data_IF_634143784094
#
_entry.id   IF_634143784094
#
_cell.length_a   1.000
_cell.length_b   1.000
_cell.length_c   1.000
_cell.angle_alpha   90.00
_cell.angle_beta   90.00
_cell.angle_gamma   90.00
#
_symmetry.space_group_name_H-M   'P 1'
#
loop_
_entity.id
_entity.type
_entity.pdbx_description
1 polymer ?
#
# COMPACT_ATOMS: atom_id res chain seq x y z
N UNK A 1 15.56 -15.74 4.62
CA UNK A 1 14.94 -15.15 5.96
C UNK A 1 13.40 -14.52 4.81
N UNK A 2 12.39 -14.69 5.53
CA UNK A 2 11.43 -14.04 4.97
C UNK A 2 11.05 -12.97 4.91
N UNK A 3 10.83 -12.48 3.46
CA UNK A 3 10.57 -11.00 3.44
C UNK A 3 9.33 -10.52 3.70
N UNK A 4 8.95 -9.24 4.50
CA UNK A 4 7.73 -8.61 4.92
C UNK A 4 7.76 -7.39 3.67
N UNK A 5 5.95 -7.32 3.50
CA UNK A 5 5.95 -6.35 2.44
C UNK A 5 6.73 -5.52 1.71
N UNK A 6 7.47 -4.27 3.15
CA UNK A 6 8.47 -3.75 2.30
C UNK A 6 9.86 -4.15 2.31
N UNK A 7 9.62 -5.50 2.05
CA UNK A 7 11.08 -6.01 1.61
C UNK A 7 12.03 -6.18 3.32
N UNK A 8 11.60 -6.13 4.55
CA UNK A 8 12.07 -6.18 5.98
C UNK A 8 12.20 -7.51 5.69
N UNK A 9 13.68 -7.98 6.21
CA UNK A 9 14.03 -9.06 6.71
C UNK A 9 13.62 -9.55 7.98
N UNK A 10 12.86 -10.59 8.55
CA UNK A 10 12.26 -11.16 9.46
C UNK A 10 12.34 -12.77 9.98
N UNK A 11 12.85 -12.93 11.11
CA UNK A 11 13.34 -14.39 11.08
C UNK A 11 12.01 -14.84 11.12
N UNK A 12 11.74 -16.24 10.60
CA UNK A 12 10.57 -17.00 10.51
C UNK A 12 10.20 -17.69 12.02
N UNK A 13 10.58 -17.61 12.92
CA UNK A 13 10.54 -18.29 14.26
C UNK A 13 9.76 -17.26 15.20
N UNK A 14 8.53 -17.16 16.00
CA UNK A 14 8.01 -15.78 16.62
C UNK A 14 8.88 -15.69 17.46
N UNK A 15 9.74 -16.16 18.21
CA UNK A 15 10.72 -15.63 19.34
C UNK A 15 11.68 -14.82 18.78
N UNK A 16 12.45 -15.11 17.90
CA UNK A 16 13.87 -13.98 17.26
C UNK A 16 13.27 -12.58 16.73
N UNK A 17 11.66 -13.03 15.73
CA UNK A 17 10.53 -11.97 15.33
C UNK A 17 10.83 -10.89 16.62
N UNK A 18 10.03 -11.13 17.57
CA UNK A 18 9.80 -10.76 18.74
C UNK A 18 11.42 -9.96 19.01
N UNK A 19 12.64 -10.85 19.45
CA UNK A 19 13.70 -10.06 19.74
C UNK A 19 13.79 -9.08 18.81
N UNK A 20 14.04 -9.26 17.82
CA UNK A 20 14.00 -8.62 16.26
C UNK A 20 13.72 -7.34 16.45
N UNK A 21 12.01 -7.34 17.15
CA UNK A 21 11.43 -6.21 16.89
C UNK A 21 11.94 -5.21 18.02
N UNK A 22 12.03 -6.12 19.32
CA UNK A 22 12.48 -5.24 20.36
C UNK A 22 13.48 -4.20 19.83
N UNK A 23 14.82 -5.30 19.42
CA UNK A 23 15.96 -4.40 19.46
C UNK A 23 15.93 -3.19 18.15
N UNK A 24 14.76 -3.62 17.52
CA UNK A 24 15.29 -1.89 16.83
C UNK A 24 13.72 -0.87 17.32
N UNK A 25 13.28 -1.19 18.52
CA UNK A 25 12.16 -0.48 19.47
C UNK A 25 13.34 0.33 20.34
N UNK A 26 14.19 -0.52 20.82
CA UNK A 26 15.38 0.10 21.35
C UNK A 26 16.63 1.23 20.61
N UNK A 27 16.24 0.61 19.64
CA UNK A 27 17.70 1.38 18.58
C UNK A 27 19.06 0.84 18.59
N UNK A 28 18.88 -0.38 19.50
CA UNK A 28 20.10 -1.98 19.01
C UNK A 28 19.94 -2.04 17.75
N UNK A 29 19.22 -1.99 17.14
CA UNK A 29 19.51 -2.69 15.34
C UNK A 29 18.69 -1.51 14.63
N UNK A 30 18.72 -1.09 13.67
CA UNK A 30 18.15 -0.10 12.31
C UNK A 30 17.25 -1.61 11.62
N UNK A 31 16.09 -0.81 11.02
CA UNK A 31 15.07 -1.52 10.45
C UNK A 31 15.55 -1.09 8.87
N UNK A 32 15.30 -3.23 8.71
CA UNK A 32 16.35 -2.84 7.28
C UNK A 32 15.04 -3.03 6.40
N UNK A 33 14.73 -1.72 6.11
CA UNK A 33 13.37 -1.42 5.21
C UNK A 33 14.46 -0.96 4.01
N UNK A 34 13.71 -1.85 2.73
CA UNK A 34 14.13 -0.90 1.46
C UNK A 34 13.35 0.60 1.31
N UNK A 35 14.39 1.57 1.34
CA UNK A 35 13.45 2.95 1.58
C UNK A 35 12.38 2.99 -0.17
N UNK A 36 12.66 2.41 -0.92
CA UNK A 36 11.91 2.09 -2.14
C UNK A 36 11.19 0.64 -1.82
N UNK A 37 9.69 1.10 -2.29
CA UNK A 37 8.69 -0.30 -2.04
C UNK A 37 8.94 -1.25 -3.46
N UNK A 38 9.82 -1.42 -3.63
CA UNK A 38 10.48 -1.77 -4.66
C UNK A 38 9.90 -1.36 -6.46
N UNK A 39 9.28 0.18 -6.36
CA UNK A 39 8.23 0.44 -7.04
C UNK A 39 9.45 1.11 -8.24
N UNK A 40 9.55 1.54 -9.38
CA UNK A 40 9.95 2.94 -10.00
C UNK A 40 9.58 3.90 -9.42
N UNK A 41 9.87 4.82 -8.80
CA UNK A 41 9.84 6.35 -8.57
C UNK A 41 9.04 7.11 -9.56
N UNK A 42 9.61 6.74 -10.55
CA UNK A 42 9.06 7.74 -12.04
C UNK A 42 7.99 7.42 -12.34
N UNK A 43 7.27 5.89 -12.18
CA UNK A 43 6.59 5.14 -12.26
C UNK A 43 5.05 5.98 -11.35
N UNK A 44 5.36 5.81 -9.86
CA UNK A 44 4.90 5.82 -9.39
C UNK A 44 4.31 7.81 -9.34
N UNK A 45 5.19 8.68 -9.60
CA UNK A 45 4.85 9.80 -9.66
C UNK A 45 4.19 10.18 -11.03
N UNK A 46 3.86 9.42 -11.77
CA UNK A 46 3.19 9.38 -13.10
C UNK A 46 1.78 9.08 -12.69
N UNK A 47 1.77 7.89 -12.06
CA UNK A 47 0.15 7.29 -11.91
C UNK A 47 -0.62 8.36 -11.12
N UNK A 48 0.51 9.20 -9.62
CA UNK A 48 -0.73 9.97 -9.11
C UNK A 48 -0.95 11.62 -9.58
N UNK A 49 -0.19 12.03 -10.84
CA UNK A 49 -0.19 12.98 -11.68
C UNK A 49 -1.77 12.30 -12.71
N UNK A 50 -1.19 11.53 -13.10
CA UNK A 50 -2.56 10.80 -14.05
C UNK A 50 -4.11 10.78 -13.36
N UNK A 51 -3.43 9.97 -11.91
CA UNK A 51 -5.11 10.24 -11.03
C UNK A 51 -5.37 11.69 -10.88
N UNK A 52 -5.16 12.07 -10.59
CA UNK A 52 -5.05 13.95 -9.97
C UNK A 52 -5.80 14.28 -11.49
N UNK A 53 -5.30 14.36 -12.30
CA UNK A 53 -5.86 14.73 -13.46
C UNK A 53 -6.99 14.25 -14.04
N UNK A 54 -7.65 12.76 -13.70
CA UNK A 54 -8.96 12.13 -14.26
C UNK A 54 -9.96 12.71 -13.13
N UNK A 55 -9.49 12.93 -11.84
CA UNK A 55 -10.28 13.33 -10.54
C UNK A 55 -11.02 15.09 -11.24
N UNK A 56 -9.58 15.63 -11.68
CA UNK A 56 -10.40 17.07 -12.09
C UNK A 56 -11.29 17.18 -12.89
N UNK A 57 -10.93 16.09 -14.21
CA UNK A 57 -12.10 16.29 -15.32
C UNK A 57 -13.08 15.99 -15.19
N UNK A 58 -13.08 15.22 -14.05
CA UNK A 58 -14.84 14.47 -13.65
C UNK A 58 -15.45 15.88 -13.44
N UNK A 59 -16.92 15.82 -13.64
CA UNK A 59 -17.81 16.79 -13.41
C UNK A 59 -18.63 15.91 -12.09
N UNK A 60 -19.11 16.58 -10.74
CA UNK A 60 -19.89 16.50 -9.69
C UNK A 60 -21.13 15.18 -10.78
N UNK A 61 -22.01 15.38 -11.07
CA UNK A 61 -22.99 14.66 -12.03
C UNK A 61 -22.30 13.05 -12.16
N UNK A 62 -20.89 13.30 -12.93
CA UNK A 62 -20.39 11.57 -13.36
C UNK A 62 -19.89 11.22 -12.12
N UNK A 63 -19.34 11.69 -10.90
CA UNK A 63 -18.88 11.50 -9.95
C UNK A 63 -19.93 10.53 -9.54
N UNK A 64 -21.18 11.32 -9.11
CA UNK A 64 -22.64 10.12 -8.69
C UNK A 64 -22.65 9.23 -9.17
N UNK A 65 -22.62 9.30 -10.57
CA UNK A 65 -22.70 8.04 -11.71
C UNK A 65 -21.85 6.82 -11.58
N UNK A 66 -21.21 7.25 -11.10
CA UNK A 66 -20.01 6.50 -11.39
C UNK A 66 -20.03 5.60 -9.78
N UNK A 67 -20.21 6.36 -8.52
CA UNK A 67 -20.05 6.14 -7.58
C UNK A 67 -21.49 4.83 -7.47
N UNK A 68 -22.72 5.33 -7.73
CA UNK A 68 -24.00 4.49 -7.85
C UNK A 68 -23.41 2.98 -8.43
N UNK A 69 -22.85 2.82 -10.01
CA UNK A 69 -22.64 1.82 -10.64
C UNK A 69 -21.92 0.90 -9.90
N UNK A 70 -20.62 1.40 -9.52
CA UNK A 70 -19.92 0.98 -8.10
C UNK A 70 -20.76 0.19 -7.47
N UNK A 71 -21.42 0.92 -6.47
CA UNK A 71 -22.41 -0.09 -5.47
C UNK A 71 -23.13 -0.83 -5.57
N UNK A 72 -24.05 -0.69 -7.33
CA UNK A 72 -24.59 -1.64 -7.44
C UNK A 72 -24.24 -2.88 -7.86
N UNK A 73 -22.64 -3.07 -8.31
CA UNK A 73 -21.96 -4.03 -8.23
C UNK A 73 -21.63 -4.37 -7.76
N UNK A 74 -21.34 -4.08 -6.39
CA UNK A 74 -20.31 -4.32 -5.63
C UNK A 74 -21.69 -5.31 -4.13
N UNK A 75 -23.28 -5.15 -4.59
CA UNK A 75 -23.87 -5.38 -3.81
C UNK A 75 -24.65 -6.67 -4.74
N UNK A 76 -24.55 -6.45 -5.67
CA UNK A 76 -24.97 -7.60 -6.63
C UNK A 76 -24.23 -8.91 -7.16
N UNK A 77 -22.93 -9.02 -6.47
CA UNK A 77 -22.51 -10.27 -6.08
C UNK A 77 -22.68 -10.85 -4.94
N UNK A 78 -23.75 -9.96 -3.66
CA UNK A 78 -23.77 -10.77 -2.50
C UNK A 78 -25.14 -10.98 -2.47
N UNK A 79 -25.86 -11.71 -3.71
CA UNK A 79 -27.06 -12.86 -3.70
C UNK A 79 -26.71 -14.15 -4.52
#
# INVERSE_FOLDING_TARGET
MPKGPKGEKRPADVIGNAVKVMRIATGEEEEDTDQNDGKNKAAVELGRKGGAARAKSLSKKRRAEIARKAAATRWSKSS
#
